data_IF_076997306492
#
_entry.id   IF_076997306492
#
_cell.length_a   1.000
_cell.length_b   1.000
_cell.length_c   1.000
_cell.angle_alpha   90.00
_cell.angle_beta   90.00
_cell.angle_gamma   90.00
#
_symmetry.space_group_name_H-M   'P 1'
#
loop_
_entity.id
_entity.type
_entity.pdbx_description
1 polymer ?
#
# COMPACT_ATOMS: atom_id res chain seq x y z
N UNK A 1 -4.58 -6.60 20.39
CA UNK A 1 -4.82 -7.40 18.94
C UNK A 1 -4.54 -6.85 17.59
N UNK A 2 -4.77 -5.84 17.18
CA UNK A 2 -4.40 -5.14 16.02
C UNK A 2 -3.28 -4.72 15.99
N UNK A 3 -2.25 -4.72 17.58
CA UNK A 3 -1.07 -4.33 17.65
C UNK A 3 -0.26 -5.34 17.69
N UNK A 4 -0.42 -6.45 17.48
CA UNK A 4 0.43 -7.52 18.14
C UNK A 4 0.34 -8.15 16.33
N UNK A 5 -0.32 -7.48 15.54
CA UNK A 5 -0.37 -8.47 13.63
C UNK A 5 1.25 -7.95 13.11
N UNK A 6 1.01 -9.47 12.95
CA UNK A 6 2.41 -9.70 12.22
C UNK A 6 2.74 -9.89 10.82
N UNK A 7 3.23 -9.15 10.15
CA UNK A 7 3.25 -9.41 8.70
C UNK A 7 3.31 -11.11 8.17
N UNK A 8 2.29 -11.07 7.13
CA UNK A 8 2.31 -12.50 7.13
C UNK A 8 3.56 -12.86 5.83
N UNK A 9 3.83 -14.12 5.71
CA UNK A 9 4.34 -14.29 4.86
C UNK A 9 4.58 -13.83 2.44
N UNK A 10 3.50 -13.43 2.74
CA UNK A 10 3.08 -12.80 1.66
C UNK A 10 3.40 -11.25 1.80
N UNK A 11 3.42 -10.62 2.63
CA UNK A 11 4.71 -9.22 2.80
C UNK A 11 5.83 -9.43 3.07
N UNK A 12 6.20 -10.62 3.81
CA UNK A 12 7.83 -11.10 3.18
C UNK A 12 8.49 -11.42 1.80
N UNK A 13 7.55 -11.58 1.48
CA UNK A 13 8.16 -12.11 0.10
C UNK A 13 7.67 -10.56 -1.21
N UNK A 14 6.67 -9.61 -0.55
CA UNK A 14 7.03 -7.90 -1.24
C UNK A 14 8.00 -7.76 -0.84
N UNK A 15 8.70 -7.74 0.63
CA UNK A 15 9.67 -7.44 0.91
C UNK A 15 10.73 -7.44 0.20
N UNK A 16 11.30 -9.06 0.17
CA UNK A 16 12.11 -9.57 -0.27
C UNK A 16 12.52 -9.02 -2.34
N UNK A 17 11.08 -9.19 -2.58
CA UNK A 17 11.22 -8.97 -4.19
C UNK A 17 11.63 -7.35 -4.27
N UNK A 18 11.03 -6.15 -2.90
CA UNK A 18 11.46 -4.82 -3.04
C UNK A 18 13.42 -4.73 -2.83
N UNK A 19 13.63 -5.34 -2.20
CA UNK A 19 15.00 -5.51 -1.77
C UNK A 19 15.97 -5.81 -3.12
N UNK A 20 15.50 -6.92 -3.28
CA UNK A 20 15.85 -7.34 -5.04
C UNK A 20 16.10 -6.66 -6.34
N UNK A 21 15.23 -5.77 -5.99
CA UNK A 21 15.17 -4.43 -7.43
C UNK A 21 14.11 -5.34 -8.16
N UNK A 22 13.50 -6.49 -7.65
CA UNK A 22 12.13 -6.74 -8.74
C UNK A 22 10.64 -5.87 -8.02
N UNK A 23 10.28 -5.47 -7.16
CA UNK A 23 9.09 -4.76 -7.40
C UNK A 23 9.13 -3.08 -7.39
N UNK A 24 8.91 -2.97 -8.55
CA UNK A 24 8.71 -1.31 -9.30
C UNK A 24 7.79 -0.77 -8.08
N UNK A 25 6.59 -1.43 -7.68
CA UNK A 25 5.71 -0.16 -6.80
C UNK A 25 5.17 -1.32 -6.38
N UNK A 26 4.62 -0.98 -4.80
CA UNK A 26 3.31 -1.68 -4.09
C UNK A 26 2.08 -0.91 -4.33
N UNK A 27 1.26 -0.69 -4.33
CA UNK A 27 -0.12 -0.24 -4.40
C UNK A 27 -0.74 -1.22 -3.21
N UNK A 28 -1.20 -0.24 -2.15
CA UNK A 28 -1.86 -0.96 -0.89
C UNK A 28 -3.48 -0.19 -0.38
N UNK A 29 -4.34 -0.62 -0.69
CA UNK A 29 -6.06 -0.60 0.03
C UNK A 29 -5.83 -0.57 1.26
N UNK A 30 -4.84 -1.13 2.16
CA UNK A 30 -5.07 -1.52 3.62
C UNK A 30 -4.65 0.13 4.16
N UNK A 31 -4.97 -0.28 5.52
CA UNK A 31 -4.40 1.46 6.52
C UNK A 31 -3.65 0.51 8.08
N UNK A 32 -3.77 -0.62 7.77
CA UNK A 32 -2.89 -1.48 9.18
C UNK A 32 -1.57 -1.54 9.44
N UNK A 33 -1.00 -1.15 8.51
CA UNK A 33 0.14 -0.33 7.89
C UNK A 33 1.42 -1.38 8.45
N UNK A 34 1.22 -2.84 8.13
CA UNK A 34 1.74 -4.15 7.96
C UNK A 34 3.20 -4.32 6.81
N UNK A 35 2.72 -3.95 5.90
CA UNK A 35 3.39 -3.56 4.56
C UNK A 35 4.53 -2.70 4.84
N UNK A 36 3.94 -1.05 5.72
CA UNK A 36 5.28 -0.35 5.77
C UNK A 36 6.04 -0.28 6.94
N UNK A 37 5.67 -1.25 7.94
CA UNK A 37 6.76 -1.84 8.80
C UNK A 37 7.73 -2.92 8.91
N UNK A 38 7.77 -3.30 7.02
CA UNK A 38 9.29 -3.62 6.98
C UNK A 38 9.83 -2.66 5.94
N UNK A 39 11.50 -2.64 6.66
CA UNK A 39 11.86 -1.66 5.89
C UNK A 39 12.05 -1.35 4.24
N UNK A 40 12.19 -2.41 3.61
CA UNK A 40 12.17 -2.25 2.36
C UNK A 40 10.85 -1.49 1.20
N UNK A 41 9.88 -1.79 2.49
CA UNK A 41 8.52 -1.67 1.83
C UNK A 41 7.83 0.02 2.35
N UNK A 42 8.57 0.80 3.10
CA UNK A 42 8.51 1.75 3.83
C UNK A 42 7.78 2.93 2.88
N UNK A 43 6.94 3.69 3.57
CA UNK A 43 6.43 4.82 3.27
C UNK A 43 7.18 6.16 3.14
N UNK A 44 6.56 7.15 2.41
CA UNK A 44 6.30 8.75 3.22
C UNK A 44 4.99 9.28 2.96
N UNK A 45 4.53 9.97 4.53
CA UNK A 45 3.22 10.36 4.54
C UNK A 45 3.75 12.05 4.70
N UNK A 46 3.49 13.36 4.74
CA UNK A 46 2.28 13.15 2.92
C UNK A 46 3.31 12.21 2.12
N UNK A 47 2.36 11.84 0.97
CA UNK A 47 3.19 11.47 -0.35
C UNK A 47 3.55 12.65 -0.90
N UNK A 48 5.19 12.10 -1.31
CA UNK A 48 5.78 13.40 -2.15
C UNK A 48 4.86 13.89 -3.81
N UNK A 49 4.82 14.97 -4.33
CA UNK A 49 4.32 15.43 -5.23
C UNK A 49 4.79 14.76 -6.40
N UNK A 50 6.48 14.68 -6.43
CA UNK A 50 7.19 14.47 -7.84
C UNK A 50 7.98 13.18 -6.86
N UNK A 51 8.83 12.92 -7.94
CA UNK A 51 9.51 11.79 -7.55
C UNK A 51 11.33 12.09 -7.31
N UNK A 52 11.98 11.35 -6.85
CA UNK A 52 11.17 9.67 -5.83
C UNK A 52 10.15 9.41 -5.16
N UNK A 53 9.03 8.72 -5.53
CA UNK A 53 8.39 8.13 -4.53
C UNK A 53 8.31 6.87 -3.74
N UNK A 54 8.41 6.61 -2.48
CA UNK A 54 8.60 5.58 -2.45
C UNK A 54 7.69 4.05 -2.35
N UNK A 55 8.93 2.98 -2.48
CA UNK A 55 7.99 1.48 -3.23
C UNK A 55 6.20 1.31 -3.04
N UNK A 56 6.42 1.54 -1.16
CA UNK A 56 4.44 1.42 -0.55
C UNK A 56 4.19 2.65 -1.17
N UNK A 57 2.71 2.64 -1.59
CA UNK A 57 1.60 3.93 -2.18
C UNK A 57 0.65 3.27 -1.33
N UNK A 58 0.47 4.25 0.11
CA UNK A 58 -1.34 3.66 0.73
C UNK A 58 -2.20 4.81 0.03
N UNK A 59 -3.12 4.46 -0.44
CA UNK A 59 -4.72 4.62 -1.27
C UNK A 59 -5.42 5.08 -0.58
N UNK A 60 -5.70 4.90 0.63
CA UNK A 60 -6.78 5.20 1.49
C UNK A 60 -6.10 5.43 2.93
N UNK A 61 -4.88 6.39 2.81
CA UNK A 61 -4.41 6.73 3.97
C UNK A 61 -3.73 5.55 5.26
N UNK A 62 -3.27 5.80 6.14
CA UNK A 62 -3.19 5.21 7.44
C UNK A 62 -3.04 5.20 8.55
N UNK A 63 -2.78 4.20 9.35
CA UNK A 63 -2.94 4.57 10.98
C UNK A 63 -1.75 5.11 11.47
N UNK A 64 -0.29 5.50 10.61
CA UNK A 64 0.50 5.81 11.13
C UNK A 64 0.45 7.16 11.60
N UNK A 65 -0.14 7.93 11.22
CA UNK A 65 -0.60 9.67 11.30
C UNK A 65 -1.97 9.67 11.90
N UNK A 66 -2.15 10.88 12.15
CA UNK A 66 -3.20 11.84 12.64
C UNK A 66 -3.26 13.29 12.21
N UNK A 67 -4.18 13.76 11.91
CA UNK A 67 -4.48 14.99 11.37
C UNK A 67 -5.22 15.77 11.73
N UNK A 68 -4.88 17.10 12.04
CA UNK A 68 -6.14 18.14 12.53
C UNK A 68 -7.14 18.93 11.09
N UNK A 69 -8.28 18.35 11.44
CA UNK A 69 -9.45 18.52 10.31
C UNK A 69 -9.48 20.32 9.66
N UNK A 70 -8.56 20.99 11.17
CA UNK A 70 -9.15 22.76 10.92
C UNK A 70 -7.98 23.02 10.11
N UNK A 71 -6.82 23.09 10.84
CA UNK A 71 -5.48 23.97 10.50
C UNK A 71 -4.50 23.00 9.68
N UNK A 72 -5.08 21.65 9.60
CA UNK A 72 -4.19 20.27 8.98
C UNK A 72 -2.89 20.08 9.27
N UNK A 73 -2.56 20.48 10.53
CA UNK A 73 -1.27 19.58 11.46
C UNK A 73 -1.42 18.46 11.62
N UNK A 74 -0.30 17.47 11.06
CA UNK A 74 -0.24 16.73 10.80
C UNK A 74 1.37 16.22 12.39
N UNK A 75 0.62 14.42 12.80
CA UNK A 75 1.20 14.51 14.45
C UNK A 75 1.21 12.72 14.02
N UNK A 76 2.26 12.15 14.67
CA UNK A 76 2.06 10.61 15.16
C UNK A 76 0.74 10.11 15.53
N UNK A 77 0.18 9.10 15.05
CA UNK A 77 -0.75 8.54 15.76
C UNK A 77 -0.39 8.43 17.26
N UNK A 78 -1.18 8.80 17.88
CA UNK A 78 -1.28 8.56 19.42
C UNK A 78 -2.84 7.66 19.63
N UNK A 79 -2.96 6.45 19.93
CA UNK A 79 -4.24 5.44 20.23
C UNK A 79 -4.39 5.99 21.39
N UNK A 80 -4.06 6.29 22.15
CA UNK A 80 -4.35 6.55 23.95
C UNK A 80 -4.85 7.86 24.22
N UNK A 81 -4.86 8.85 23.01
CA UNK A 81 -5.97 9.78 22.68
C UNK A 81 -7.13 9.49 21.83
N UNK A 82 -7.81 8.42 21.60
CA UNK A 82 -8.92 8.07 20.94
C UNK A 82 -9.42 7.29 21.64
N UNK A 83 -9.81 7.59 23.66
CA UNK A 83 -10.23 6.52 23.98
C UNK A 83 -11.91 7.39 24.61
N UNK A 84 -12.90 7.22 23.71
CA UNK A 84 -14.23 7.29 23.89
C UNK A 84 -14.59 7.80 22.89
N UNK A 85 -15.98 9.06 23.01
CA UNK A 85 -16.53 9.01 21.76
C UNK A 85 -16.10 10.95 21.31
N UNK A 86 -14.89 11.40 21.65
CA UNK A 86 -15.08 12.85 21.57
C UNK A 86 -14.07 12.78 20.86
N UNK A 87 -13.42 13.02 19.51
CA UNK A 87 -12.14 13.40 19.42
C UNK A 87 -11.18 14.39 19.94
N UNK A 88 -10.02 13.90 20.00
CA UNK A 88 -8.92 14.95 20.70
C UNK A 88 -8.50 16.15 19.99
N UNK A 89 -8.66 17.32 20.86
CA UNK A 89 -8.61 18.69 20.34
C UNK A 89 -6.68 19.03 19.86
N UNK A 90 -7.06 19.68 18.92
CA UNK A 90 -5.45 19.63 18.28
C UNK A 90 -4.35 20.29 18.72
N UNK A 91 -3.04 19.93 19.51
CA UNK A 91 -2.80 20.60 20.01
C UNK A 91 -2.15 22.31 19.51
N UNK A 92 -1.69 22.01 17.72
CA UNK A 92 -1.47 23.53 17.34
C UNK A 92 -2.59 24.28 17.34
N UNK A 93 -3.97 24.46 17.42
CA UNK A 93 -5.19 24.91 17.69
C UNK A 93 -5.09 25.74 18.91
N UNK A 94 -4.98 24.65 19.69
CA UNK A 94 -5.14 24.97 21.01
C UNK A 94 -4.38 26.26 21.69
N UNK A 95 -2.92 26.28 21.15
CA UNK A 95 -1.54 26.90 21.60
C UNK A 95 -2.18 28.18 20.68
N UNK A 96 -2.53 27.96 19.44
CA UNK A 96 -3.18 29.17 18.51
C UNK A 96 -4.47 30.32 19.36
N UNK A 97 -5.09 29.61 19.61
CA UNK A 97 -6.45 30.16 19.81
C UNK A 97 -6.33 30.49 21.48
N UNK A 98 -5.39 30.26 22.29
CA UNK A 98 -4.82 30.78 23.79
C UNK A 98 -4.17 31.88 23.60
N UNK A 99 -2.81 31.84 22.31
CA UNK A 99 -2.32 33.25 21.82
C UNK A 99 -2.69 34.27 21.35
N UNK A 100 -4.50 33.70 20.77
CA UNK A 100 -5.31 35.02 20.34
C UNK A 100 -6.33 35.49 21.46
N UNK A 101 -6.74 34.52 22.57
CA UNK A 101 -7.64 35.17 23.69
C UNK A 101 -6.53 35.92 24.72
N UNK A 102 -5.63 35.40 24.59
CA UNK A 102 -4.23 36.30 25.78
C UNK A 102 -4.10 37.43 25.57
N UNK A 103 -4.18 38.31 24.21
CA UNK A 103 -3.82 39.02 23.38
C UNK A 103 -5.00 40.11 23.13
N UNK A 104 -6.29 39.57 23.63
CA UNK A 104 -7.39 39.79 23.66
C UNK A 104 -8.40 40.07 22.17
N UNK A 105 -7.62 39.00 21.53
CA UNK A 105 -8.46 38.66 19.92
C UNK A 105 -9.59 37.83 20.55
N UNK A 106 -10.61 37.76 19.72
CA UNK A 106 -11.55 36.52 20.04
C UNK A 106 -11.05 35.13 19.34
N UNK A 107 -11.53 34.27 20.26
CA UNK A 107 -11.27 32.86 19.53
C UNK A 107 -11.61 32.60 18.29
N UNK A 108 -11.44 31.75 17.56
CA UNK A 108 -11.51 31.27 16.46
C UNK A 108 -11.58 29.69 16.70
N UNK A 109 -11.87 28.74 17.90
CA UNK A 109 -12.03 27.79 18.12
C UNK A 109 -11.23 26.61 17.93
N UNK A 110 -10.90 25.25 18.64
CA UNK A 110 -9.90 24.45 18.45
C UNK A 110 -10.56 23.48 17.70
N UNK A 111 -9.24 23.43 16.64
CA UNK A 111 -9.89 21.96 15.69
C UNK A 111 -9.82 20.49 16.23
N UNK A 112 -10.26 19.47 15.97
CA UNK A 112 -10.11 18.24 16.03
C UNK A 112 -9.37 16.89 15.68
N UNK A 113 -8.57 16.23 15.95
CA UNK A 113 -7.32 15.41 15.75
C UNK A 113 -8.37 14.07 14.48
N UNK A 114 -7.84 13.66 14.09
CA UNK A 114 -8.52 12.33 13.52
C UNK A 114 -7.70 11.19 13.18
N UNK A 115 -7.46 9.69 13.08
CA UNK A 115 -6.66 9.46 12.16
C UNK A 115 -6.37 9.90 10.41
N UNK A 116 -5.15 9.48 10.20
CA UNK A 116 -5.20 10.15 8.77
C UNK A 116 -5.77 9.34 7.63
N UNK A 117 -6.35 8.81 8.03
CA UNK A 117 -7.43 7.90 6.91
C UNK A 117 -8.07 8.26 5.47
N UNK A 118 -8.95 7.55 4.80
CA UNK A 118 -9.47 8.25 3.85
C UNK A 118 -10.45 7.29 3.77
N UNK A 119 -11.67 8.30 4.08
CA UNK A 119 -13.15 7.54 4.14
C UNK A 119 -13.65 7.36 3.02
N UNK A 120 -15.22 6.64 2.86
CA UNK A 120 -15.97 6.91 1.80
C UNK A 120 -16.45 8.23 1.39
N UNK A 121 -16.55 9.35 0.41
CA UNK A 121 -16.64 9.97 -0.35
C UNK A 121 -15.72 11.11 0.35
N UNK A 122 -14.90 11.18 0.82
CA UNK A 122 -13.66 11.95 1.23
C UNK A 122 -12.58 12.17 0.52
N UNK A 123 -12.48 13.19 0.29
CA UNK A 123 -11.06 13.61 -0.45
C UNK A 123 -9.73 13.20 0.04
N UNK A 124 -9.22 12.48 -1.05
CA UNK A 124 -7.70 11.90 -0.48
C UNK A 124 -6.58 13.15 -0.39
N UNK A 125 -5.66 13.35 0.63
CA UNK A 125 -4.92 14.68 0.68
C UNK A 125 -4.33 14.50 0.27
N UNK A 126 -3.44 13.18 -0.41
CA UNK A 126 -2.16 12.64 -1.67
C UNK A 126 -2.95 12.55 -2.93
N UNK A 127 -4.08 13.04 -3.62
CA UNK A 127 -4.86 12.44 -4.85
C UNK A 127 -3.99 12.82 -5.56
N UNK A 128 -3.38 14.45 -5.99
CA UNK A 128 -2.48 14.82 -7.32
C UNK A 128 -1.21 13.87 -6.70
N UNK A 129 -0.34 13.90 -5.95
CA UNK A 129 0.84 12.53 -5.78
C UNK A 129 0.45 11.25 -5.80
N UNK A 130 -0.34 10.60 -5.75
CA UNK A 130 -0.78 9.17 -6.05
C UNK A 130 -1.19 9.17 -7.62
N UNK A 131 -2.79 10.04 -7.80
CA UNK A 131 -2.10 9.94 -9.48
C UNK A 131 -0.69 10.23 -10.84
N UNK A 132 -0.08 11.14 -9.92
CA UNK A 132 1.14 11.48 -10.84
C UNK A 132 2.14 10.15 -10.58
N UNK A 133 2.29 9.25 -9.22
CA UNK A 133 3.15 8.03 -9.52
C UNK A 133 1.88 6.98 -10.06
N UNK A 134 0.77 7.13 -10.21
CA UNK A 134 0.30 5.96 -11.12
C UNK A 134 0.51 6.51 -12.52
N UNK A 135 0.63 7.38 -12.96
CA UNK A 135 0.48 7.77 -14.20
C UNK A 135 2.30 7.57 -14.77
N UNK A 136 3.28 7.86 -13.96
CA UNK A 136 4.62 7.47 -14.23
C UNK A 136 4.73 5.72 -13.90
N UNK A 137 3.99 4.75 -13.20
CA UNK A 137 4.47 3.46 -13.48
C UNK A 137 3.51 2.67 -14.38
N UNK A 138 2.48 3.58 -15.14
CA UNK A 138 1.92 2.79 -16.30
C UNK A 138 2.92 3.69 -17.21
N UNK A 139 3.55 4.68 -17.26
CA UNK A 139 4.23 5.35 -18.41
C UNK A 139 6.06 4.44 -18.40
N UNK A 140 6.41 3.88 -17.16
CA UNK A 140 7.63 3.05 -16.98
C UNK A 140 7.52 1.20 -17.99
N UNK A 141 6.20 0.97 -17.71
CA UNK A 141 5.74 0.35 -18.75
C UNK A 141 6.43 -1.40 -17.82
N UNK A 142 5.71 -1.31 -16.70
CA UNK A 142 6.44 -2.85 -15.94
C UNK A 142 5.91 -3.99 -17.34
N UNK A 143 6.65 -5.33 -16.49
CA UNK A 143 6.42 -6.05 -17.28
C UNK A 143 5.72 -7.05 -16.33
N UNK A 144 5.04 -7.07 -15.22
CA UNK A 144 4.67 -8.16 -14.30
C UNK A 144 3.29 -7.20 -13.80
N UNK A 145 2.31 -7.39 -13.45
CA UNK A 145 1.44 -6.73 -12.29
C UNK A 145 0.27 -8.17 -11.38
N UNK A 146 0.60 -8.03 -10.46
CA UNK A 146 0.05 -9.11 -9.51
C UNK A 146 -1.44 -8.28 -8.57
N UNK A 147 -1.94 -8.42 -9.19
CA UNK A 147 -3.74 -8.22 -8.12
C UNK A 147 -3.95 -9.36 -7.34
N UNK A 148 -4.14 -8.75 -5.79
CA UNK A 148 -3.92 -9.76 -4.90
C UNK A 148 -5.02 -8.96 -3.54
N UNK A 149 -6.04 -10.36 -3.04
CA UNK A 149 -6.63 -9.88 -1.56
C UNK A 149 -7.60 -8.89 -1.52
N UNK A 150 -7.98 -8.22 -2.76
CA UNK A 150 -8.92 -7.34 -3.64
C UNK A 150 -10.30 -7.30 -3.80
N UNK A 151 -11.16 -6.85 -3.87
CA UNK A 151 -12.41 -6.99 -4.84
C UNK A 151 -12.64 -5.93 -5.42
N UNK A 152 -11.33 -5.46 -5.37
CA UNK A 152 -11.67 -4.09 -6.81
C UNK A 152 -13.22 -3.42 -7.08
N UNK A 153 -13.46 -2.87 -5.59
CA UNK A 153 -14.86 -2.50 -5.44
C UNK A 153 -14.59 -0.71 -5.57
N UNK A 154 -12.94 0.32 -5.31
CA UNK A 154 -12.56 1.22 -5.44
C UNK A 154 -12.59 1.59 -6.81
N UNK A 155 -13.30 2.71 -8.02
CA UNK A 155 -13.12 2.94 -9.42
C UNK A 155 -11.90 3.33 -9.65
N UNK A 156 -10.93 3.74 -8.92
CA UNK A 156 -9.54 4.14 -8.47
C UNK A 156 -8.74 3.66 -9.23
N UNK A 157 -8.67 2.38 -8.40
CA UNK A 157 -7.81 1.53 -8.14
C UNK A 157 -8.31 0.10 -9.36
N UNK A 158 -9.24 0.65 -9.84
CA UNK A 158 -10.06 -0.48 -10.85
C UNK A 158 -9.44 0.24 -12.33
N UNK A 159 -8.95 1.28 -11.94
CA UNK A 159 -8.89 2.20 -13.41
C UNK A 159 -7.56 1.68 -13.02
N UNK A 160 -6.64 1.70 -12.43
CA UNK A 160 -5.08 1.60 -12.56
C UNK A 160 -4.53 0.18 -12.94
N UNK A 161 -5.65 -0.65 -12.17
CA UNK A 161 -5.07 -2.25 -12.55
C UNK A 161 -5.43 -2.50 -13.96
N UNK A 162 -6.70 -2.09 -14.76
CA UNK A 162 -7.31 -2.06 -16.00
C UNK A 162 -5.85 -1.66 -16.69
N UNK A 163 -5.66 -0.32 -16.70
CA UNK A 163 -4.48 0.50 -17.07
C UNK A 163 -3.07 -0.41 -17.08
N UNK A 164 -2.51 -0.95 -16.56
CA UNK A 164 -1.18 -1.62 -15.68
C UNK A 164 -1.20 -3.37 -16.39
N UNK A 165 -2.64 -3.82 -16.22
CA UNK A 165 -2.93 -5.15 -16.91
C UNK A 165 -2.78 -4.72 -18.88
N UNK A 166 -3.42 -3.82 -19.04
CA UNK A 166 -2.81 -3.38 -20.71
C UNK A 166 -1.68 -3.22 -21.17
N UNK A 167 -1.44 -2.35 -20.13
CA UNK A 167 0.37 -2.27 -20.16
C UNK A 167 1.10 -3.08 -20.31
N UNK A 168 1.42 -4.01 -19.24
CA UNK A 168 1.67 -5.75 -19.30
C UNK A 168 1.57 -6.40 -19.96
N UNK A 169 0.24 -6.76 -20.49
CA UNK A 169 -0.05 -7.78 -21.83
C UNK A 169 0.48 -7.39 -23.13
N UNK A 170 0.53 -5.99 -22.99
CA UNK A 170 1.03 -5.46 -24.35
C UNK A 170 2.91 -6.06 -24.87
N UNK A 171 3.50 -6.59 -23.77
CA UNK A 171 4.91 -6.73 -23.66
C UNK A 171 4.64 -8.41 -24.50
N UNK A 172 6.10 -9.16 -24.94
CA UNK A 172 5.85 -10.84 -25.47
C UNK A 172 5.97 -11.13 -24.34
N UNK A 173 6.95 -10.53 -23.21
CA UNK A 173 6.92 -11.84 -21.79
C UNK A 173 5.40 -10.89 -20.77
N UNK A 174 5.28 -10.14 -21.17
CA UNK A 174 4.37 -9.73 -20.09
C UNK A 174 3.57 -10.60 -18.97
N UNK A 175 3.05 -10.37 -17.86
CA UNK A 175 2.45 -10.97 -16.87
C UNK A 175 1.06 -10.72 -16.22
N UNK A 176 -0.22 -10.42 -16.49
CA UNK A 176 -0.60 -9.96 -15.51
C UNK A 176 -1.48 -11.20 -14.74
N UNK A 177 -1.17 -11.32 -13.16
CA UNK A 177 -1.97 -12.46 -12.23
C UNK A 177 -3.25 -11.88 -11.36
N UNK A 178 -3.92 -12.57 -10.76
CA UNK A 178 -4.50 -12.56 -10.30
C UNK A 178 -4.62 -13.64 -9.16
N UNK A 179 -5.01 -12.86 -7.52
CA UNK A 179 -4.61 -13.96 -6.49
C UNK A 179 -5.41 -14.08 -5.84
N UNK A 180 -6.60 -14.40 -5.63
CA UNK A 180 -7.55 -14.15 -4.19
C UNK A 180 -8.64 -15.72 -4.15
N UNK A 181 -9.16 -15.67 -2.72
CA UNK A 181 -10.00 -16.62 -2.86
C UNK A 181 -11.04 -16.26 -3.75
N UNK A 182 -11.40 -15.59 -4.15
CA UNK A 182 -12.54 -14.85 -5.31
C UNK A 182 -12.31 -14.85 -6.58
N UNK A 183 -12.50 -14.67 -8.04
CA UNK A 183 -12.78 -14.79 -9.12
C UNK A 183 -12.44 -13.51 -8.80
N UNK A 184 -11.81 -12.88 -10.06
CA UNK A 184 -12.12 -11.32 -10.21
C UNK A 184 -13.51 -11.06 -11.23
N UNK A 185 -14.29 -10.18 -10.53
CA UNK A 185 -15.37 -9.80 -10.92
C UNK A 185 -15.31 -8.11 -11.46
N UNK A 186 -16.39 -8.45 -12.57
CA UNK A 186 -16.68 -7.33 -13.82
C UNK A 186 -15.68 -7.80 -15.15
N UNK A 187 -16.90 -7.59 -16.05
CA UNK A 187 -17.15 -7.82 -17.65
C UNK A 187 -15.24 -7.11 -18.13
N UNK A 188 -14.97 -5.59 -17.76
CA UNK A 188 -13.97 -5.09 -17.70
C UNK A 188 -12.40 -6.04 -17.78
N UNK A 189 -12.73 -6.85 -16.70
CA UNK A 189 -11.62 -7.27 -16.51
C UNK A 189 -11.10 -8.98 -16.83
N UNK A 190 -12.35 -9.47 -17.84
CA UNK A 190 -12.27 -11.04 -18.39
C UNK A 190 -11.07 -11.35 -19.13
N UNK A 191 -11.01 -10.14 -19.94
CA UNK A 191 -9.65 -10.53 -20.37
C UNK A 191 -8.09 -9.58 -19.54
N UNK A 192 -8.19 -9.12 -18.80
CA UNK A 192 -6.79 -8.81 -17.95
C UNK A 192 -6.24 -9.81 -17.39
N UNK A 193 -6.15 -10.89 -17.31
CA UNK A 193 -5.50 -11.90 -16.48
C UNK A 193 -4.95 -13.17 -17.25
N UNK A 194 -3.50 -13.25 -17.44
CA UNK A 194 -3.38 -14.64 -17.83
C UNK A 194 -2.81 -15.64 -16.99
N UNK A 195 -2.82 -15.73 -15.86
CA UNK A 195 -2.66 -16.38 -14.37
C UNK A 195 -3.91 -15.80 -13.46
N UNK A 196 -4.78 -16.88 -13.04
CA UNK A 196 -5.77 -16.76 -12.06
C UNK A 196 -5.26 -18.00 -10.92
N UNK A 197 -5.31 -17.57 -9.83
CA UNK A 197 -4.81 -18.33 -8.46
C UNK A 197 -5.47 -17.90 -8.23
N UNK A 198 -6.54 -19.58 -7.81
CA UNK A 198 -7.53 -19.43 -6.77
C UNK A 198 -7.27 -19.89 -5.10
N UNK A 199 -7.26 -19.10 -4.51
CA UNK A 199 -6.61 -19.29 -3.00
C UNK A 199 -5.88 -18.39 -1.92
N UNK A 200 -5.15 -18.99 -0.90
CA UNK A 200 -4.98 -18.12 -0.19
C UNK A 200 -3.32 -17.64 -0.42
N UNK A 201 -3.40 -16.35 -0.79
CA UNK A 201 -1.84 -15.12 -0.83
C UNK A 201 -0.98 -16.15 -0.02
N UNK A 202 -0.91 -16.06 0.83
CA UNK A 202 0.57 -16.96 1.75
C UNK A 202 0.52 -18.17 1.27
N UNK A 203 -0.24 -19.34 1.04
CA UNK A 203 0.19 -20.48 0.50
C UNK A 203 1.14 -20.26 -0.88
N UNK A 204 0.78 -18.99 -1.71
CA UNK A 204 1.32 -18.54 -3.15
C UNK A 204 2.79 -18.25 -2.64
N UNK A 205 3.35 -17.55 -1.53
CA UNK A 205 3.96 -16.94 -0.89
C UNK A 205 5.09 -18.14 -0.25
N UNK A 206 5.10 -18.60 0.32
CA UNK A 206 5.22 -20.19 0.86
C UNK A 206 5.72 -21.14 -0.77
N UNK A 207 4.86 -20.83 -1.47
CA UNK A 207 5.15 -21.84 -2.86
C UNK A 207 6.64 -21.22 -3.85
N UNK A 208 6.22 -19.73 -3.82
CA UNK A 208 7.50 -19.53 -4.07
C UNK A 208 8.52 -19.12 -3.56
N UNK A 209 8.79 -19.68 -2.60
CA UNK A 209 10.21 -20.24 -1.89
C UNK A 209 10.83 -18.99 -1.64
N UNK A 210 10.43 -17.79 -1.82
CA UNK A 210 11.31 -16.58 -1.68
C UNK A 210 12.07 -16.61 0.20
N UNK A 211 13.40 -16.60 0.29
CA UNK A 211 13.90 -16.28 1.29
C UNK A 211 13.23 -15.02 2.08
N UNK A 212 13.70 -15.21 3.23
CA UNK A 212 13.07 -13.65 4.02
C UNK A 212 13.96 -12.27 3.52
N UNK A 213 12.95 -11.34 3.14
CA UNK A 213 14.29 -9.96 2.93
C UNK A 213 15.07 -9.36 3.88
N UNK A 214 15.14 -10.32 4.98
CA UNK A 214 16.36 -9.70 5.81
C UNK A 214 17.37 -11.17 5.99
N UNK A 215 16.86 -11.83 5.37
CA UNK A 215 18.17 -13.28 5.03
C UNK A 215 18.70 -12.99 4.10
N UNK A 216 20.13 -12.84 4.32
CA UNK A 216 21.38 -12.15 3.85
C UNK A 216 22.00 -13.43 3.38
N UNK A 217 21.48 -14.73 3.89
CA UNK A 217 22.54 -15.75 3.54
C UNK A 217 22.41 -16.47 1.95
N UNK A 218 23.92 -16.90 1.55
CA UNK A 218 23.79 -16.69 0.19
C UNK A 218 22.98 -17.57 -0.58
N UNK A 219 22.03 -17.42 -1.70
CA UNK A 219 21.01 -18.21 -2.29
C UNK A 219 22.10 -19.55 -3.18
N UNK A 220 22.13 -20.59 -2.47
CA UNK A 220 22.46 -21.95 -2.86
C UNK A 220 21.28 -22.23 -4.00
N UNK A 221 21.57 -22.28 -5.14
CA UNK A 221 20.60 -22.39 -6.25
C UNK A 221 21.58 -24.23 -6.50
N UNK A 222 20.96 -24.87 -6.21
CA UNK A 222 20.31 -26.11 -6.77
C UNK A 222 20.26 -26.13 -8.49
N UNK A 223 21.64 -26.68 -9.06
CA UNK A 223 21.16 -26.52 -10.44
C UNK A 223 20.59 -27.76 -10.22
N UNK A 224 19.56 -28.11 -11.05
CA UNK A 224 18.51 -28.95 -11.28
C UNK A 224 19.47 -29.77 -12.56
N UNK A 225 20.24 -30.77 -12.33
CA UNK A 225 20.46 -31.90 -13.06
C UNK A 225 19.79 -32.44 -14.24
N UNK A 226 20.16 -33.21 -15.18
CA UNK A 226 19.58 -34.19 -16.01
C UNK A 226 18.67 -35.32 -15.60
N UNK A 227 19.40 -35.86 -14.28
CA UNK A 227 18.50 -36.90 -13.14
C UNK A 227 17.48 -36.21 -12.32
N UNK A 228 17.01 -35.00 -12.44
CA UNK A 228 16.28 -34.04 -11.65
C UNK A 228 15.07 -34.09 -12.89
N UNK A 229 15.46 -34.02 -14.24
CA UNK A 229 14.38 -33.66 -15.31
C UNK A 229 13.52 -35.27 -15.62
N UNK A 230 14.70 -36.02 -15.02
CA UNK A 230 14.08 -37.67 -15.73
C UNK A 230 13.30 -37.83 -14.34
N UNK A 231 13.61 -38.01 -13.13
CA UNK A 231 12.72 -38.03 -12.12
C UNK A 231 11.12 -37.70 -12.16
N UNK A 232 10.81 -36.71 -12.88
CA UNK A 232 9.69 -35.86 -13.33
C UNK A 232 8.80 -36.56 -14.45
N UNK A 233 9.31 -37.55 -15.87
CA UNK A 233 8.91 -38.08 -16.64
C UNK A 233 8.65 -39.77 -16.20
#
# INVERSE_FOLDING_TARGET
EAADTKPTAFHHMLARMAQDNRLARLYTQNIDCIETSLQPLITQVPLPPKAPWPTCIQLHGSLDKMVCQKCRHLAQFDRDLFDGPEAPACPACTETDELRTTTGQRSHGVGKMRPRIVLYNEHNPDEEAIAAVMNSDIRSRPDTVIVVGTSLKIPGVRRLVKSLCKVVRSKPKGIAMWINNEPPVGKEFEDCWDLVVKGNCEEVARLAGLKQWNDNTPQIFDECDDLDIERVK
#
